data_IF_261469968723
#
_entry.id   IF_261469968723
#
_cell.length_a   1.000
_cell.length_b   1.000
_cell.length_c   1.000
_cell.angle_alpha   90.00
_cell.angle_beta   90.00
_cell.angle_gamma   90.00
#
_symmetry.space_group_name_H-M   'P 1'
#
loop_
_entity.id
_entity.type
_entity.pdbx_description
1 polymer ?
#
# COMPACT_ATOMS: atom_id res chain seq x y z
N UNK A 1 10.65 15.90 15.94
CA UNK A 1 10.26 15.78 14.64
C UNK A 1 10.04 17.08 13.59
N UNK A 2 11.04 16.83 12.49
CA UNK A 2 10.79 17.87 11.33
C UNK A 2 9.30 18.01 11.34
N UNK A 3 8.46 18.80 12.12
CA UNK A 3 7.17 18.63 11.72
C UNK A 3 6.40 19.10 10.33
N UNK A 4 7.31 19.98 9.92
CA UNK A 4 6.93 20.22 8.27
C UNK A 4 8.00 19.98 7.03
N UNK A 5 8.59 18.69 7.46
CA UNK A 5 8.83 17.55 6.60
C UNK A 5 7.47 16.79 5.33
N UNK A 6 8.00 16.88 4.55
CA UNK A 6 7.15 15.72 3.85
C UNK A 6 6.41 14.47 4.52
N UNK A 7 5.26 14.18 5.04
CA UNK A 7 5.20 12.91 5.91
C UNK A 7 4.49 11.49 4.95
N UNK A 8 4.01 11.55 3.77
CA UNK A 8 3.14 10.97 2.91
C UNK A 8 3.41 11.58 1.39
N UNK A 9 3.57 10.66 0.73
CA UNK A 9 3.28 10.94 -0.68
C UNK A 9 2.93 9.04 -1.25
N UNK A 10 1.69 9.73 -2.19
CA UNK A 10 1.24 8.29 -3.11
C UNK A 10 1.49 8.54 -4.54
N UNK A 11 1.11 7.44 -4.91
CA UNK A 11 1.37 7.09 -6.95
C UNK A 11 0.02 6.32 -7.02
N UNK A 12 -0.66 6.01 -8.30
CA UNK A 12 -1.29 5.37 -9.06
C UNK A 12 -0.54 4.69 -10.06
N UNK A 13 -1.20 3.00 -9.34
CA UNK A 13 0.02 1.97 -10.54
C UNK A 13 -0.70 2.40 -12.15
N UNK A 14 0.68 2.40 -12.78
CA UNK A 14 0.37 2.80 -14.27
C UNK A 14 0.99 4.20 -14.27
N UNK A 15 1.26 4.72 -12.90
CA UNK A 15 1.88 6.08 -13.11
C UNK A 15 3.11 6.37 -13.16
N UNK A 16 3.82 5.37 -13.19
CA UNK A 16 5.40 4.93 -12.44
C UNK A 16 5.90 5.80 -13.05
N UNK A 17 6.11 6.78 -13.86
CA UNK A 17 6.62 7.46 -14.42
C UNK A 17 6.59 8.97 -14.10
N UNK A 18 5.82 9.03 -13.00
CA UNK A 18 5.77 10.21 -12.80
C UNK A 18 6.86 10.56 -11.15
N UNK A 19 6.61 11.69 -11.37
CA UNK A 19 7.67 12.22 -10.24
C UNK A 19 6.69 12.95 -9.12
N UNK A 20 7.20 13.08 -7.92
CA UNK A 20 6.98 14.17 -7.18
C UNK A 20 7.72 14.51 -6.09
N UNK A 21 7.64 16.07 -5.46
CA UNK A 21 8.43 16.44 -5.06
C UNK A 21 8.06 15.91 -3.22
N UNK A 22 9.66 15.55 -2.55
CA UNK A 22 9.64 15.11 -0.98
C UNK A 22 10.81 16.18 -0.57
N UNK A 23 10.30 16.44 0.62
CA UNK A 23 11.31 17.31 1.52
C UNK A 23 11.23 16.85 3.11
N UNK A 24 12.49 16.76 2.87
CA UNK A 24 12.98 16.02 4.45
C UNK A 24 13.90 17.41 5.05
N UNK A 25 13.64 17.36 6.81
CA UNK A 25 13.59 19.07 6.87
C UNK A 25 14.59 18.35 8.15
N UNK A 26 15.80 19.34 8.82
CA UNK A 26 16.55 19.00 10.13
C UNK A 26 16.81 20.25 10.39
N UNK A 27 16.65 20.60 12.21
CA UNK A 27 17.38 21.38 12.82
C UNK A 27 18.32 21.07 13.42
N UNK A 28 19.38 22.22 13.74
CA UNK A 28 20.63 22.16 14.65
C UNK A 28 20.69 23.69 15.58
N UNK A 29 20.56 23.07 17.21
CA UNK A 29 20.63 23.96 18.04
C UNK A 29 21.73 24.00 18.52
N UNK A 30 22.11 25.50 18.95
CA UNK A 30 23.12 25.18 19.95
C UNK A 30 22.79 25.11 21.22
N UNK A 31 23.09 24.54 22.06
CA UNK A 31 22.27 24.29 23.41
C UNK A 31 23.47 24.82 24.36
N UNK A 32 24.48 24.62 24.56
CA UNK A 32 25.11 24.96 25.25
C UNK A 32 26.18 26.81 25.07
N UNK A 33 26.53 27.39 25.91
CA UNK A 33 27.17 28.38 26.36
C UNK A 33 28.65 27.96 25.20
N UNK A 34 29.01 27.27 25.29
CA UNK A 34 30.46 26.99 24.06
C UNK A 34 30.17 26.77 23.03
N UNK A 35 30.47 27.71 21.97
CA UNK A 35 30.30 27.81 20.33
C UNK A 35 31.27 26.86 19.72
N UNK A 36 31.04 25.17 18.89
CA UNK A 36 32.55 24.56 18.53
C UNK A 36 32.31 24.47 17.24
N UNK A 37 32.79 24.64 16.39
CA UNK A 37 32.76 23.93 15.07
C UNK A 37 32.33 22.56 14.95
N UNK A 38 31.32 22.32 14.15
CA UNK A 38 31.08 20.50 13.79
C UNK A 38 30.69 20.54 12.41
N UNK A 39 30.65 19.15 12.03
CA UNK A 39 30.35 18.30 10.79
C UNK A 39 28.61 17.96 10.67
N UNK A 40 27.35 18.09 10.27
CA UNK A 40 26.57 17.07 10.15
C UNK A 40 26.62 16.16 8.56
N UNK A 41 26.43 15.20 8.84
CA UNK A 41 26.54 14.40 7.66
C UNK A 41 25.38 13.46 7.53
N UNK A 42 24.94 13.80 5.98
CA UNK A 42 23.43 13.63 5.95
C UNK A 42 23.48 11.83 5.03
N UNK A 43 23.03 11.02 5.16
CA UNK A 43 22.92 9.83 4.61
C UNK A 43 21.34 9.94 3.47
N UNK A 44 21.29 9.40 2.46
CA UNK A 44 20.24 9.91 1.33
C UNK A 44 19.84 8.55 0.87
N UNK A 45 18.86 7.77 0.41
CA UNK A 45 18.37 6.86 -0.10
C UNK A 45 18.73 6.95 -1.84
N UNK A 46 19.44 7.13 -2.37
CA UNK A 46 19.17 7.48 -4.06
C UNK A 46 18.80 6.50 -5.22
N UNK A 47 19.13 5.21 -4.57
CA UNK A 47 19.34 4.21 -5.72
C UNK A 47 18.72 2.65 -5.31
N UNK A 48 18.01 2.36 -5.83
CA UNK A 48 17.25 0.39 -4.94
C UNK A 48 17.79 0.04 -6.20
N UNK A 49 18.72 -1.19 -5.95
CA UNK A 49 19.50 -2.20 -7.11
C UNK A 49 19.95 -1.67 -8.25
N UNK A 50 20.08 -0.33 -8.30
CA UNK A 50 20.58 0.22 -9.37
C UNK A 50 19.37 1.71 -10.35
N UNK A 51 18.40 0.99 -9.39
CA UNK A 51 17.03 1.95 -10.23
C UNK A 51 17.09 3.31 -9.22
N UNK A 52 16.68 4.30 -9.88
CA UNK A 52 16.76 5.81 -9.02
C UNK A 52 15.34 6.10 -8.53
N UNK A 53 15.42 6.30 -7.25
CA UNK A 53 14.46 6.34 -6.06
C UNK A 53 14.44 8.06 -5.76
N UNK A 54 15.59 8.64 -5.33
CA UNK A 54 15.31 10.20 -5.04
C UNK A 54 16.56 11.15 -4.94
N UNK A 55 15.76 11.63 -6.09
CA UNK A 55 17.20 12.93 -7.03
C UNK A 55 16.86 13.78 -6.05
N UNK A 56 18.41 13.89 -5.58
CA UNK A 56 18.27 14.95 -4.32
C UNK A 56 20.10 15.50 -4.56
N UNK A 57 20.36 16.74 -5.71
CA UNK A 57 21.00 17.28 -5.95
C UNK A 57 22.33 17.54 -4.69
N UNK A 58 22.18 18.73 -3.41
CA UNK A 58 22.87 19.23 -2.19
C UNK A 58 21.59 19.05 -1.29
N UNK A 59 22.31 19.29 0.00
CA UNK A 59 21.55 19.60 1.52
C UNK A 59 21.52 21.34 1.08
N UNK A 60 20.57 22.11 1.39
CA UNK A 60 20.15 23.84 1.19
C UNK A 60 20.27 23.69 2.93
N UNK A 61 21.32 25.08 3.36
CA UNK A 61 21.55 25.05 4.54
C UNK A 61 20.52 26.61 4.91
N UNK A 62 19.94 26.62 5.70
CA UNK A 62 18.97 28.30 5.69
C UNK A 62 20.08 29.35 5.84
N UNK A 63 21.15 29.59 6.89
CA UNK A 63 22.42 30.62 6.33
C UNK A 63 23.40 29.63 5.96
N UNK A 64 23.64 29.77 4.32
CA UNK A 64 25.11 28.85 3.62
C UNK A 64 26.07 29.66 3.92
N UNK A 65 25.67 30.77 4.86
CA UNK A 65 27.34 31.98 5.19
C UNK A 65 28.03 31.06 6.41
N UNK A 66 26.50 30.63 7.50
CA UNK A 66 27.35 29.55 8.47
C UNK A 66 27.63 28.28 8.21
N UNK A 67 26.86 27.38 6.86
CA UNK A 67 27.13 26.32 6.81
C UNK A 67 27.52 25.67 5.63
N UNK A 68 28.70 25.45 5.12
CA UNK A 68 28.83 25.12 3.37
C UNK A 68 29.15 23.06 3.58
N UNK A 69 27.76 22.52 2.22
CA UNK A 69 27.79 21.38 2.11
C UNK A 69 28.50 21.18 1.07
N UNK A 70 28.77 19.95 0.88
CA UNK A 70 29.13 19.43 0.18
C UNK A 70 29.10 17.71 -0.23
N UNK A 71 28.57 17.59 -1.64
CA UNK A 71 28.61 16.52 -1.96
C UNK A 71 29.92 15.14 -1.69
N UNK A 72 30.06 14.28 -0.66
CA UNK A 72 31.18 13.35 -0.99
C UNK A 72 31.37 12.32 -1.80
N UNK A 73 30.36 11.01 -1.74
CA UNK A 73 30.45 10.10 -2.33
C UNK A 73 29.04 9.47 -2.30
N UNK A 74 28.78 8.42 -3.31
CA UNK A 74 27.72 7.79 -3.56
C UNK A 74 27.76 6.13 -2.55
N UNK A 75 27.52 5.59 -1.95
CA UNK A 75 27.53 4.34 -1.36
C UNK A 75 26.83 3.24 -2.22
N UNK A 76 27.34 2.09 -1.96
CA UNK A 76 26.47 0.99 -2.66
C UNK A 76 25.81 0.20 -1.69
N UNK A 77 24.55 -0.01 -2.07
CA UNK A 77 23.29 -0.61 -1.47
C UNK A 77 24.07 -2.15 -1.08
N UNK A 78 24.00 -2.86 0.65
CA UNK A 78 24.27 -3.39 0.79
C UNK A 78 23.47 -5.00 1.09
N UNK A 79 22.14 -4.59 1.21
CA UNK A 79 21.22 -5.90 1.37
C UNK A 79 19.75 -5.64 0.66
N UNK A 80 19.20 -6.25 0.01
CA UNK A 80 17.80 -6.44 -0.58
C UNK A 80 16.83 -6.43 0.59
N UNK A 81 15.85 -5.27 0.28
CA UNK A 81 14.84 -5.13 1.04
C UNK A 81 13.73 -6.60 1.32
N UNK A 82 13.54 -6.70 2.95
CA UNK A 82 13.32 -7.81 3.41
C UNK A 82 12.04 -7.80 3.00
N UNK A 83 11.29 -8.98 1.91
CA UNK A 83 10.21 -9.04 1.46
C UNK A 83 9.11 -9.35 2.87
N UNK A 84 9.33 -9.78 3.96
CA UNK A 84 8.50 -10.31 5.04
C UNK A 84 8.09 -8.63 6.11
N UNK A 85 8.45 -8.15 6.27
CA UNK A 85 8.33 -6.79 6.79
C UNK A 85 6.50 -6.14 6.17
N UNK A 86 5.53 -5.76 6.75
CA UNK A 86 4.49 -5.25 5.97
C UNK A 86 4.70 -3.62 5.94
N UNK A 87 5.71 -2.93 6.39
CA UNK A 87 6.09 -1.69 5.87
C UNK A 87 7.68 -1.64 5.64
N UNK A 88 8.29 -2.06 4.50
CA UNK A 88 9.53 -1.69 4.59
C UNK A 88 10.47 -0.78 4.63
N UNK A 89 11.22 -0.35 5.41
CA UNK A 89 12.60 0.94 5.27
C UNK A 89 12.97 0.58 4.30
N UNK A 90 12.92 2.12 3.28
CA UNK A 90 14.07 2.46 2.66
C UNK A 90 15.12 3.37 3.09
N UNK A 91 16.58 2.67 3.74
CA UNK A 91 17.43 3.88 4.14
C UNK A 91 18.77 3.36 4.06
N UNK A 92 19.75 3.46 4.15
CA UNK A 92 21.06 3.21 3.80
C UNK A 92 21.79 1.91 4.01
N UNK A 93 21.21 0.82 4.99
CA UNK A 93 21.28 -0.35 5.12
C UNK A 93 20.99 -1.19 3.29
N UNK A 94 20.06 -0.71 2.90
CA UNK A 94 19.58 -1.25 1.87
C UNK A 94 19.66 -0.84 0.53
N UNK A 95 19.39 0.61 0.36
CA UNK A 95 19.69 1.67 -0.99
C UNK A 95 21.04 1.95 -0.96
N UNK A 96 21.33 2.26 -2.28
CA UNK A 96 22.60 2.72 -2.46
C UNK A 96 22.59 4.27 -1.73
N UNK A 97 23.32 4.89 -1.01
CA UNK A 97 22.98 6.61 -0.83
C UNK A 97 24.13 7.39 -0.61
N UNK A 98 23.51 8.61 -1.33
CA UNK A 98 24.81 9.60 -0.93
C UNK A 98 24.62 10.23 0.13
N UNK A 99 26.27 10.62 0.45
CA UNK A 99 26.44 10.95 1.57
C UNK A 99 27.20 12.36 1.61
N UNK A 100 26.34 13.13 1.77
CA UNK A 100 26.41 15.02 2.06
C UNK A 100 26.78 15.18 3.50
N UNK A 101 28.12 15.98 3.49
CA UNK A 101 28.95 16.64 4.20
C UNK A 101 28.67 17.86 4.35
N UNK A 102 27.93 18.56 5.52
CA UNK A 102 28.57 20.16 5.87
C UNK A 102 29.00 20.26 7.03
N UNK A 103 29.98 21.51 6.72
CA UNK A 103 30.85 21.78 7.28
C UNK A 103 29.80 23.41 8.20
N UNK A 104 29.73 23.25 9.48
CA UNK A 104 28.80 24.38 10.39
C UNK A 104 30.03 25.44 11.17
N UNK A 105 30.11 26.30 10.59
CA UNK A 105 30.85 26.99 11.38
C UNK A 105 30.03 27.84 13.23
N UNK A 106 30.73 27.75 13.94
CA UNK A 106 30.49 28.08 15.52
C UNK A 106 29.13 29.12 16.10
N UNK A 107 27.82 28.08 16.30
CA UNK A 107 26.57 28.54 16.25
C UNK A 107 26.61 28.78 17.46
N UNK A 108 26.34 30.26 18.03
CA UNK A 108 25.91 31.19 18.97
C UNK A 108 24.88 30.57 19.71
N UNK A 109 24.94 30.45 20.83
CA UNK A 109 23.89 30.48 22.15
C UNK A 109 22.66 31.74 21.82
N UNK A 110 21.17 31.17 22.24
CA UNK A 110 20.46 31.64 21.38
C UNK A 110 20.07 32.45 20.30
N UNK A 111 21.38 32.16 19.39
CA UNK A 111 20.59 32.26 17.46
C UNK A 111 19.42 31.34 17.61
N UNK A 112 18.61 31.59 16.06
CA UNK A 112 17.71 30.72 15.34
C UNK A 112 18.50 29.09 15.07
N UNK A 113 17.37 28.51 15.23
CA UNK A 113 17.87 27.01 14.36
C UNK A 113 18.54 26.99 13.41
N UNK A 114 19.65 27.02 13.40
CA UNK A 114 20.02 26.26 11.68
C UNK A 114 19.20 24.94 11.00
N UNK A 115 18.57 25.48 9.86
CA UNK A 115 17.93 24.66 8.88
C UNK A 115 18.26 23.70 7.98
N UNK A 116 18.25 22.77 7.50
CA UNK A 116 18.65 22.18 6.81
C UNK A 116 17.52 21.37 5.68
N UNK A 117 17.60 21.32 4.41
CA UNK A 117 16.03 20.92 3.80
C UNK A 117 16.96 20.25 2.69
N UNK A 118 16.68 18.58 2.52
CA UNK A 118 16.73 17.79 1.48
C UNK A 118 15.48 17.76 0.94
N UNK A 119 15.95 18.76 -0.65
CA UNK A 119 14.36 18.56 -1.60
C UNK A 119 14.77 17.92 -2.79
N UNK A 120 13.94 17.14 -3.69
CA UNK A 120 14.16 16.74 -4.63
C UNK A 120 13.17 15.46 -4.94
N UNK A 121 13.35 14.96 -6.39
CA UNK A 121 11.91 14.45 -6.76
C UNK A 121 12.04 12.95 -6.80
N UNK A 122 10.99 12.38 -6.22
CA UNK A 122 11.11 11.07 -6.29
C UNK A 122 10.34 10.47 -6.73
N UNK A 123 11.28 9.38 -7.40
CA UNK A 123 11.01 8.60 -8.83
C UNK A 123 10.17 7.39 -8.09
N UNK A 124 8.86 6.62 -9.42
CA UNK A 124 8.32 5.44 -8.72
C UNK A 124 8.63 4.45 -9.21
N UNK A 125 9.68 4.25 -10.48
CA UNK A 125 10.03 3.15 -10.84
C UNK A 125 10.67 2.19 -10.62
N UNK A 126 11.12 2.29 -8.79
CA UNK A 126 12.15 1.26 -8.43
C UNK A 126 10.88 0.36 -7.45
N UNK A 127 9.95 0.85 -7.23
CA UNK A 127 8.64 0.50 -6.68
C UNK A 127 8.04 -0.89 -7.45
N UNK A 128 8.43 -1.03 -8.57
CA UNK A 128 8.21 -2.26 -9.31
C UNK A 128 9.39 -3.65 -8.38
N UNK A 129 10.20 -3.37 -7.78
CA UNK A 129 10.76 -4.28 -7.35
C UNK A 129 10.17 -4.66 -5.99
N UNK A 130 9.56 -4.08 -5.10
CA UNK A 130 8.94 -3.79 -4.31
C UNK A 130 7.43 -4.41 -3.83
N UNK A 131 6.51 -5.62 -3.41
CA UNK A 131 5.43 -5.94 -3.54
C UNK A 131 4.61 -5.11 -2.39
N UNK A 132 5.08 -4.77 -1.55
CA UNK A 132 4.07 -3.67 -0.52
C UNK A 132 3.74 -2.65 -0.63
N UNK A 133 2.49 -2.09 -0.27
CA UNK A 133 1.33 -1.27 -0.46
C UNK A 133 2.06 0.13 0.02
N UNK A 134 2.86 0.02 1.33
CA UNK A 134 3.57 0.76 1.60
C UNK A 134 4.99 0.92 2.02
N UNK A 135 5.95 1.41 1.52
CA UNK A 135 7.69 1.32 2.07
C UNK A 135 7.56 3.32 2.53
N UNK A 136 8.54 2.94 4.06
CA UNK A 136 9.09 4.03 4.82
C UNK A 136 10.52 4.45 3.88
N UNK A 137 10.37 5.83 3.29
CA UNK A 137 11.73 6.38 2.80
C UNK A 137 12.40 7.02 3.87
N UNK A 138 13.95 7.06 4.68
CA UNK A 138 14.34 7.25 5.39
C UNK A 138 15.27 7.92 5.34
N UNK A 139 15.51 9.47 5.64
CA UNK A 139 17.06 9.45 5.77
C UNK A 139 17.04 10.04 7.00
N UNK A 140 18.80 9.97 7.08
CA UNK A 140 19.23 10.40 8.31
C UNK A 140 20.44 11.33 8.33
N UNK A 141 20.98 11.95 9.56
CA UNK A 141 21.62 13.15 10.20
C UNK A 141 22.30 12.95 11.23
N UNK A 142 23.42 13.17 11.03
CA UNK A 142 24.27 12.98 12.18
C UNK A 142 25.69 13.86 12.64
N UNK A 143 25.58 14.43 13.67
CA UNK A 143 26.97 15.58 14.24
C UNK A 143 27.70 14.39 14.39
N UNK A 144 28.96 15.19 13.62
CA UNK A 144 30.45 14.77 14.28
C UNK A 144 31.13 16.32 14.50
N UNK A 145 32.00 15.91 15.71
CA UNK A 145 33.02 16.96 15.90
C UNK A 145 34.57 16.38 16.08
N UNK A 146 35.39 17.40 16.72
CA UNK A 146 36.47 16.52 16.67
C UNK A 146 37.03 16.51 18.36
N UNK A 147 36.48 15.32 18.35
CA UNK A 147 36.82 14.88 19.68
C UNK A 147 38.32 14.83 20.37
N UNK A 148 39.16 14.94 19.64
CA UNK A 148 40.68 15.47 20.50
C UNK A 148 40.56 16.45 21.03
N UNK A 149 40.76 17.88 20.67
CA UNK A 149 39.77 18.76 20.93
C UNK A 149 38.97 19.26 22.19
N UNK A 150 37.55 18.57 21.58
CA UNK A 150 36.40 18.63 22.29
C UNK A 150 36.17 17.54 23.04
N UNK A 151 34.85 17.38 24.01
CA UNK A 151 34.70 16.25 25.16
C UNK A 151 33.31 16.73 24.91
N UNK A 152 32.47 15.69 24.67
CA UNK A 152 31.16 15.79 24.58
C UNK A 152 30.35 14.97 25.76
N UNK A 153 29.76 14.82 26.96
CA UNK A 153 29.29 13.76 27.94
C UNK A 153 28.31 13.33 27.36
N UNK A 154 27.87 13.56 26.06
CA UNK A 154 26.58 12.81 25.57
C UNK A 154 26.85 13.23 24.04
N UNK A 155 27.01 12.13 23.51
CA UNK A 155 26.99 11.81 21.90
C UNK A 155 25.75 12.43 21.71
N UNK A 156 25.58 12.55 20.18
CA UNK A 156 24.72 12.91 19.17
C UNK A 156 24.19 11.49 18.46
N UNK A 157 23.27 11.39 19.07
CA UNK A 157 22.74 9.95 18.43
C UNK A 157 22.55 10.43 16.52
N UNK A 158 21.96 9.55 15.67
CA UNK A 158 21.77 9.89 14.66
C UNK A 158 20.01 10.06 14.48
N UNK A 159 20.09 10.88 13.90
CA UNK A 159 18.06 12.00 14.23
C UNK A 159 17.63 11.16 12.58
N UNK A 160 16.48 10.59 12.41
CA UNK A 160 15.78 10.01 11.14
C UNK A 160 14.83 10.97 10.87
N UNK A 161 14.46 11.36 9.47
CA UNK A 161 12.93 11.62 8.99
C UNK A 161 12.54 10.62 8.01
N UNK A 162 11.31 10.48 8.51
CA UNK A 162 10.68 9.65 7.19
C UNK A 162 9.74 9.92 6.90
N UNK A 163 9.30 9.76 5.47
CA UNK A 163 8.36 10.07 4.54
C UNK A 163 7.30 8.59 4.23
N UNK A 164 6.63 8.48 4.30
CA UNK A 164 5.37 7.11 3.64
C UNK A 164 5.60 7.57 2.31
N UNK A 165 5.63 6.34 1.51
CA UNK A 165 5.31 6.23 0.46
C UNK A 165 4.16 5.23 -0.16
N UNK A 166 2.88 5.16 -0.30
CA UNK A 166 2.07 4.35 -0.67
C UNK A 166 1.71 4.19 -2.30
N UNK A 167 1.43 3.15 -2.71
CA UNK A 167 1.25 2.70 -4.08
C UNK A 167 -0.57 2.44 -4.05
N UNK A 168 -0.93 3.06 -5.11
CA UNK A 168 -2.71 3.23 -4.72
C UNK A 168 -2.75 2.06 -6.13
N UNK A 169 -3.30 1.07 -5.97
CA UNK A 169 -4.33 0.47 -7.10
C UNK A 169 -5.35 0.72 -7.02
N UNK A 170 -6.02 1.38 -8.70
CA UNK A 170 -7.33 1.72 -9.16
C UNK A 170 -7.91 0.46 -9.67
N UNK A 171 -8.47 -0.18 -8.70
CA UNK A 171 -9.81 -1.37 -8.62
C UNK A 171 -10.67 -1.13 -10.31
N UNK A 172 -10.52 -1.79 -11.32
CA UNK A 172 -11.49 -1.62 -12.48
C UNK A 172 -12.71 -2.75 -12.16
N UNK A 173 -14.00 -1.62 -11.51
CA UNK A 173 -15.39 -2.98 -11.53
C UNK A 173 -15.50 -3.43 -12.54
N UNK A 174 -15.36 -3.23 -13.85
CA UNK A 174 -15.56 -3.61 -15.25
C UNK A 174 -15.98 -4.74 -15.44
N UNK A 175 -15.53 -5.62 -14.84
CA UNK A 175 -15.55 -6.98 -15.30
C UNK A 175 -16.38 -7.76 -14.06
N UNK A 176 -16.73 -6.79 -12.96
CA UNK A 176 -17.43 -7.36 -11.99
C UNK A 176 -18.80 -6.78 -12.43
N UNK A 177 -19.02 -5.69 -12.79
CA UNK A 177 -20.43 -5.35 -13.35
C UNK A 177 -21.11 -6.72 -15.11
N UNK A 178 -20.04 -6.53 -15.34
CA UNK A 178 -20.02 -7.54 -16.45
C UNK A 178 -20.76 -8.87 -16.52
N UNK A 179 -19.58 -9.43 -15.81
CA UNK A 179 -20.17 -10.51 -14.42
C UNK A 179 -20.96 -10.95 -13.97
N UNK A 180 -22.00 -10.36 -13.50
CA UNK A 180 -22.96 -10.14 -12.78
C UNK A 180 -24.39 -9.81 -13.25
N UNK A 181 -23.88 -8.89 -14.74
CA UNK A 181 -25.04 -8.92 -15.68
C UNK A 181 -25.68 -10.34 -16.17
N UNK A 182 -24.35 -10.84 -16.56
CA UNK A 182 -24.77 -12.30 -17.21
C UNK A 182 -25.18 -13.40 -16.58
N UNK A 183 -23.90 -13.12 -15.09
CA UNK A 183 -25.07 -14.57 -14.36
C UNK A 183 -26.00 -14.02 -13.79
N UNK A 184 -26.41 -13.09 -13.36
CA UNK A 184 -28.07 -12.57 -12.96
C UNK A 184 -29.01 -13.11 -14.31
N UNK A 185 -28.59 -13.14 -15.63
CA UNK A 185 -29.92 -13.17 -16.63
C UNK A 185 -29.78 -14.97 -16.57
N UNK A 186 -28.46 -15.72 -16.55
CA UNK A 186 -28.72 -16.85 -16.65
C UNK A 186 -29.30 -17.97 -15.35
N UNK A 187 -29.38 -17.15 -14.13
CA UNK A 187 -29.84 -17.86 -12.86
C UNK A 187 -31.68 -17.57 -13.42
N UNK A 188 -31.54 -16.04 -13.95
CA UNK A 188 -33.08 -15.78 -13.78
C UNK A 188 -33.78 -16.61 -15.25
N UNK A 189 -32.95 -17.23 -16.21
CA UNK A 189 -33.78 -17.59 -17.12
C UNK A 189 -33.87 -19.44 -16.59
N UNK A 190 -32.58 -19.62 -15.84
CA UNK A 190 -32.74 -20.99 -15.26
C UNK A 190 -33.97 -21.48 -14.35
N UNK A 191 -34.25 -20.49 -13.32
CA UNK A 191 -35.34 -19.84 -12.53
C UNK A 191 -36.39 -19.83 -13.10
N UNK A 192 -36.99 -19.76 -14.23
CA UNK A 192 -38.10 -19.49 -15.20
C UNK A 192 -38.31 -20.86 -15.48
N UNK A 193 -37.37 -21.56 -16.49
CA UNK A 193 -37.42 -22.89 -16.89
C UNK A 193 -37.76 -23.68 -15.80
N UNK A 194 -37.47 -23.86 -14.49
CA UNK A 194 -37.71 -24.51 -13.64
C UNK A 194 -39.49 -24.26 -12.91
N UNK A 195 -39.84 -23.11 -12.73
CA UNK A 195 -41.34 -22.47 -12.77
C UNK A 195 -41.86 -23.25 -13.94
N UNK A 196 -41.83 -23.23 -15.34
CA UNK A 196 -42.99 -23.38 -16.48
C UNK A 196 -42.34 -25.06 -16.00
N UNK A 197 -41.50 -25.69 -15.84
CA UNK A 197 -41.23 -27.20 -15.82
C UNK A 197 -42.44 -27.59 -14.76
N UNK A 198 -42.37 -26.77 -13.51
CA UNK A 198 -43.36 -27.35 -12.08
C UNK A 198 -44.73 -27.10 -12.58
N UNK A 199 -45.57 -26.10 -13.54
CA UNK A 199 -46.36 -25.75 -13.61
C UNK A 199 -47.12 -26.41 -14.62
N UNK A 200 -46.25 -27.11 -15.66
CA UNK A 200 -46.58 -27.78 -16.60
C UNK A 200 -46.97 -29.62 -16.01
N UNK A 201 -46.23 -29.94 -14.98
CA UNK A 201 -46.61 -30.69 -14.38
C UNK A 201 -47.47 -31.08 -13.22
N UNK A 202 -47.90 -29.84 -12.86
CA UNK A 202 -48.95 -29.41 -11.83
C UNK A 202 -50.39 -29.16 -12.83
N UNK A 203 -50.17 -28.74 -13.67
CA UNK A 203 -51.51 -28.90 -15.16
C UNK A 203 -51.53 -30.12 -15.62
N UNK A 204 -50.85 -31.30 -15.62
CA UNK A 204 -50.99 -32.42 -16.11
C UNK A 204 -51.47 -33.40 -14.64
N UNK A 205 -51.58 -33.44 -13.67
CA UNK A 205 -52.49 -33.60 -12.36
C UNK A 205 -53.91 -32.97 -12.31
N UNK A 206 -53.77 -31.37 -12.88
CA UNK A 206 -55.40 -31.24 -12.98
C UNK A 206 -56.65 -31.38 -13.97
N UNK A 207 -55.92 -32.88 -14.60
CA UNK A 207 -56.94 -33.48 -15.57
C UNK A 207 -57.29 -34.44 -14.91
N UNK A 208 -57.04 -35.14 -13.59
CA UNK A 208 -57.56 -36.21 -12.95
C UNK A 208 -57.91 -36.17 -11.88
N UNK A 209 -57.68 -34.48 -10.60
CA UNK A 209 -58.16 -35.09 -9.58
C UNK A 209 -58.66 -33.26 -9.00
N UNK A 210 -59.57 -32.93 -9.10
CA UNK A 210 -59.98 -31.31 -8.65
C UNK A 210 -60.11 -31.03 -7.21
N UNK A 211 -58.93 -30.96 -7.01
CA UNK A 211 -58.33 -30.16 -5.57
C UNK A 211 -57.42 -29.10 -5.66
N UNK A 212 -57.94 -28.46 -5.15
CA UNK A 212 -57.04 -26.64 -4.82
C UNK A 212 -56.11 -27.21 -3.51
N UNK A 213 -54.71 -27.31 -4.12
CA UNK A 213 -53.66 -27.50 -3.07
C UNK A 213 -53.05 -26.19 -2.94
N UNK A 214 -52.63 -26.22 -1.80
CA UNK A 214 -51.92 -24.45 -1.56
C UNK A 214 -50.72 -24.29 -1.67
N UNK A 215 -50.43 -23.38 -2.76
CA UNK A 215 -49.30 -22.52 -3.43
C UNK A 215 -47.76 -21.95 -2.20
N UNK A 216 -48.12 -21.38 -1.38
CA UNK A 216 -47.62 -20.85 -0.48
C UNK A 216 -46.24 -21.46 0.02
N UNK A 217 -45.87 -22.89 0.38
CA UNK A 217 -45.37 -23.36 0.97
C UNK A 217 -44.12 -23.55 0.67
N UNK A 218 -44.21 -23.51 -1.06
CA UNK A 218 -43.29 -24.38 -1.87
C UNK A 218 -42.34 -23.15 -2.30
N UNK A 219 -42.54 -21.77 -3.23
CA UNK A 219 -42.06 -21.13 -3.25
C UNK A 219 -41.81 -20.27 -2.21
N UNK A 220 -42.11 -20.72 -1.04
CA UNK A 220 -41.31 -19.43 0.43
C UNK A 220 -40.07 -20.75 0.07
N UNK A 221 -39.88 -21.84 0.21
CA UNK A 221 -39.00 -22.61 1.13
C UNK A 221 -37.50 -22.38 -0.51
N UNK A 222 -37.92 -22.56 -1.80
CA UNK A 222 -36.88 -22.41 -2.66
C UNK A 222 -36.74 -20.69 -3.26
N UNK A 223 -37.74 -20.11 -2.28
CA UNK A 223 -36.55 -18.37 -2.29
C UNK A 223 -35.83 -18.21 -0.80
N UNK A 224 -36.28 -18.95 0.54
CA UNK A 224 -35.50 -18.98 1.59
C UNK A 224 -33.89 -20.15 1.11
N UNK A 225 -33.96 -21.18 -0.09
CA UNK A 225 -32.83 -21.87 -0.04
C UNK A 225 -31.97 -20.42 -0.78
N UNK A 226 -32.43 -20.18 -1.89
CA UNK A 226 -31.77 -19.22 -2.84
C UNK A 226 -31.40 -17.97 -1.86
N UNK A 227 -31.62 -17.54 -1.25
CA UNK A 227 -31.42 -16.15 -0.43
C UNK A 227 -30.00 -16.70 0.57
N UNK A 228 -30.27 -18.22 1.19
CA UNK A 228 -29.11 -18.53 2.21
C UNK A 228 -28.28 -18.87 1.45
N UNK A 229 -27.83 -19.60 -0.20
CA UNK A 229 -27.00 -19.94 -0.52
C UNK A 229 -26.13 -18.65 -0.69
N UNK A 230 -26.73 -17.34 -1.38
CA UNK A 230 -26.91 -15.87 -2.23
C UNK A 230 -25.49 -15.24 -0.63
N UNK A 231 -26.02 -15.59 0.42
CA UNK A 231 -25.93 -14.44 1.94
C UNK A 231 -24.50 -15.02 2.16
N UNK A 232 -23.73 -16.83 2.20
CA UNK A 232 -23.07 -17.32 2.75
C UNK A 232 -21.76 -17.35 1.87
N UNK A 233 -21.50 -16.82 0.56
CA UNK A 233 -20.25 -16.14 -0.05
C UNK A 233 -19.69 -15.20 0.09
N UNK A 234 -20.26 -14.10 0.56
CA UNK A 234 -20.04 -12.69 0.72
C UNK A 234 -18.94 -12.38 1.65
N UNK A 235 -18.28 -13.31 2.37
CA UNK A 235 -17.38 -13.42 3.05
C UNK A 235 -15.64 -13.52 2.85
N UNK A 236 -15.73 -14.25 1.81
CA UNK A 236 -14.26 -14.80 1.49
C UNK A 236 -13.65 -14.05 0.41
N UNK A 237 -12.43 -13.24 0.83
CA UNK A 237 -11.61 -12.12 0.35
C UNK A 237 -11.01 -13.50 -1.14
N UNK A 238 -11.13 -13.41 -1.87
CA UNK A 238 -10.57 -14.42 -2.88
C UNK A 238 -10.60 -14.69 -3.93
N UNK A 239 -11.08 -13.79 -4.73
CA UNK A 239 -11.96 -13.52 -6.42
C UNK A 239 -11.74 -14.37 -7.51
N UNK A 240 -11.08 -14.52 -7.95
CA UNK A 240 -9.98 -15.41 -8.80
C UNK A 240 -10.71 -17.06 -9.19
N UNK A 241 -11.58 -17.39 -8.13
CA UNK A 241 -12.32 -19.21 -8.18
C UNK A 241 -13.23 -18.94 -8.75
N UNK A 242 -14.40 -17.70 -9.25
CA UNK A 242 -15.27 -17.42 -9.13
C UNK A 242 -15.90 -17.99 -10.13
N UNK A 243 -15.52 -18.44 -11.87
CA UNK A 243 -16.71 -19.14 -12.43
C UNK A 243 -17.54 -20.76 -11.93
N UNK A 244 -16.40 -21.53 -11.26
CA UNK A 244 -16.43 -23.17 -11.00
C UNK A 244 -17.20 -23.06 -9.78
N UNK A 245 -17.34 -22.51 -8.82
CA UNK A 245 -18.25 -22.32 -7.56
C UNK A 245 -19.55 -21.98 -8.16
N UNK A 246 -19.97 -21.00 -8.55
CA UNK A 246 -21.60 -20.28 -8.75
C UNK A 246 -22.15 -21.15 -9.63
N UNK A 247 -21.64 -21.69 -10.72
CA UNK A 247 -22.59 -22.66 -11.35
C UNK A 247 -22.48 -24.13 -10.72
N UNK A 248 -21.62 -24.34 -9.72
CA UNK A 248 -22.16 -26.21 -8.72
C UNK A 248 -23.13 -25.61 -7.31
N UNK A 249 -22.85 -24.53 -7.14
CA UNK A 249 -23.83 -24.14 -5.82
C UNK A 249 -25.48 -23.81 -6.64
N UNK A 250 -25.28 -23.48 -7.27
CA UNK A 250 -26.75 -23.39 -8.35
C UNK A 250 -27.36 -24.49 -9.33
N UNK A 251 -26.47 -25.77 -9.39
CA UNK A 251 -26.83 -27.03 -9.14
C UNK A 251 -27.37 -27.45 -8.45
N UNK A 252 -26.52 -27.32 -7.21
CA UNK A 252 -26.94 -28.24 -5.62
C UNK A 252 -28.08 -27.20 -4.86
N UNK A 253 -28.29 -26.28 -5.62
CA UNK A 253 -29.35 -25.59 -4.92
C UNK A 253 -30.56 -25.99 -6.11
N UNK A 254 -30.59 -26.21 -6.96
CA UNK A 254 -31.71 -26.62 -7.92
C UNK A 254 -31.87 -28.40 -7.32
N UNK A 255 -31.00 -29.05 -7.87
CA UNK A 255 -31.29 -30.33 -7.32
C UNK A 255 -31.76 -30.49 -5.73
N UNK A 256 -31.52 -29.88 -4.86
CA UNK A 256 -32.57 -30.03 -3.04
C UNK A 256 -33.65 -29.53 -3.39
N UNK A 257 -33.91 -28.54 -4.75
CA UNK A 257 -35.29 -27.97 -5.04
C UNK A 257 -36.48 -28.74 -5.43
N UNK A 258 -35.94 -29.93 -6.24
CA UNK A 258 -36.27 -31.09 -7.18
C UNK A 258 -36.70 -32.69 -6.47
N UNK A 259 -35.71 -32.83 -5.08
CA UNK A 259 -36.22 -34.18 -4.66
C UNK A 259 -34.93 -35.36 -5.32
N UNK A 260 -34.08 -34.60 -5.93
CA UNK A 260 -33.44 -35.75 -6.65
C UNK A 260 -32.13 -35.80 -5.65
N UNK A 261 -31.97 -36.79 -5.33
CA UNK A 261 -30.43 -37.52 -4.22
C UNK A 261 -29.66 -37.94 -5.75
N UNK A 262 -28.58 -37.04 -5.76
CA UNK A 262 -27.15 -37.39 -6.30
C UNK A 262 -26.24 -37.77 -5.40
N UNK A 263 -26.11 -38.88 -5.48
CA UNK A 263 -24.44 -39.74 -4.72
C UNK A 263 -23.43 -39.39 -5.46
N UNK A 264 -22.52 -38.82 -5.79
CA UNK A 264 -20.89 -38.92 -5.70
C UNK A 264 -19.91 -39.77 -5.49
N UNK A 265 -19.68 -40.43 -6.45
CA UNK A 265 -18.31 -40.99 -6.39
C UNK A 265 -16.85 -39.89 -6.62
#
# INVERSE_FOLDING_TARGET
MGEESTKYVNFTVGQEGTQKIVEHRYQVKNLHERSIPFKVTFWIPVKLKGIPVWNVSLVIPSEPEVAKCVSERETQGAKDLLADEARPQLDCSTASCKIIQCNVLPLKIHKRALEFRIKGDIHFSWTSQVQQKTIILVSSAQISYNNRKYTQQVGFPQTQVQTVVERIEIYNSFPVIIGSSFGGLILLALSTAALYKVKWNLGRERVENGVLATLPNYVLNCTKAVMSACSKDLSSKDYIAVYQPFLEIGIKALAKCQGVVFTAL
#
